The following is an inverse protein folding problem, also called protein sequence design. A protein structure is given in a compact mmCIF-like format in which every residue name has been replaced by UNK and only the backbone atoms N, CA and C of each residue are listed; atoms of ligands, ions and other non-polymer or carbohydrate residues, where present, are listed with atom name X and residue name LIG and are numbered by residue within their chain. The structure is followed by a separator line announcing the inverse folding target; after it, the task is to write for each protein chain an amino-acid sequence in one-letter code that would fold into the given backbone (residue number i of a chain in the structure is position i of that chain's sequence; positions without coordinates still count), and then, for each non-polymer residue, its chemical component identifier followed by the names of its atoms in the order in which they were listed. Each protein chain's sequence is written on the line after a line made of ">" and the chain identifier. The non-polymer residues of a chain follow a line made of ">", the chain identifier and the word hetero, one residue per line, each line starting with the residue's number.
data_IF_979302133899
#
_entry.id   IF_979302133899
#
_cell.length_a   1.000
_cell.length_b   1.000
_cell.length_c   1.000
_cell.angle_alpha   90.00
_cell.angle_beta   90.00
_cell.angle_gamma   90.00
#
_symmetry.space_group_name_H-M   'P 1'
#
loop_
_entity.id
_entity.type
_entity.pdbx_description
1 polymer ?
#
# COMPACT_ATOMS: atom_id res chain seq x y z
N UNK A 1 -12.08 -21.68 17.86
CA UNK A 1 -11.91 -19.97 18.17
C UNK A 1 -12.31 -19.53 16.67
N UNK A 2 -13.54 -18.61 17.34
CA UNK A 2 -14.29 -17.79 16.66
C UNK A 2 -13.62 -16.71 15.92
N UNK A 3 -12.62 -16.48 14.74
CA UNK A 3 -12.12 -15.48 14.69
C UNK A 3 -13.00 -13.84 14.16
N UNK A 4 -12.12 -13.36 14.73
CA UNK A 4 -13.10 -12.00 15.03
C UNK A 4 -12.19 -11.33 13.97
N UNK A 5 -12.82 -11.00 12.61
CA UNK A 5 -12.53 -10.74 11.58
C UNK A 5 -12.12 -9.03 11.47
N UNK A 6 -12.74 -8.33 12.36
CA UNK A 6 -13.05 -7.25 12.85
C UNK A 6 -11.11 -6.46 13.79
N UNK A 7 -10.77 -7.63 14.27
CA UNK A 7 -9.29 -7.56 14.63
C UNK A 7 -8.33 -8.35 13.73
N UNK A 8 -8.72 -9.25 12.48
CA UNK A 8 -7.54 -9.14 11.87
C UNK A 8 -7.58 -8.21 11.14
N UNK A 9 -8.64 -7.64 10.89
CA UNK A 9 -8.24 -6.44 9.54
C UNK A 9 -7.06 -5.58 10.06
N UNK A 10 -7.38 -4.63 11.16
CA UNK A 10 -6.14 -3.88 11.59
C UNK A 10 -4.89 -5.07 11.92
N UNK A 11 -4.84 -6.07 11.92
CA UNK A 11 -3.58 -6.28 12.13
C UNK A 11 -2.57 -6.59 10.95
N UNK A 12 -3.75 -6.90 9.97
CA UNK A 12 -2.87 -6.93 8.72
C UNK A 12 -2.88 -6.15 8.34
N UNK A 13 -3.46 -4.82 7.93
CA UNK A 13 -2.86 -3.43 7.59
C UNK A 13 -2.18 -2.65 8.73
N UNK A 14 -1.19 -3.32 9.75
CA UNK A 14 -0.25 -2.87 10.60
C UNK A 14 0.70 -3.99 10.15
N UNK A 15 0.85 -4.69 9.76
CA UNK A 15 1.82 -5.59 8.21
C UNK A 15 1.79 -4.82 7.35
N UNK A 16 0.67 -3.99 6.73
CA UNK A 16 1.10 -3.52 5.33
C UNK A 16 1.91 -2.07 5.56
N UNK A 17 1.60 -1.57 6.59
CA UNK A 17 1.87 -0.02 7.14
C UNK A 17 3.45 -0.17 7.70
N UNK A 18 4.06 -1.51 8.29
CA UNK A 18 5.28 -1.53 8.43
C UNK A 18 6.27 -1.66 7.15
N UNK A 19 5.77 -2.86 6.34
CA UNK A 19 6.57 -2.92 5.41
C UNK A 19 6.31 -1.76 4.18
N UNK A 20 5.71 -1.13 3.74
CA UNK A 20 5.27 0.18 3.22
C UNK A 20 6.04 1.13 3.27
N UNK A 21 6.20 1.30 4.95
CA UNK A 21 7.02 2.48 5.50
C UNK A 21 8.37 2.03 5.74
N UNK A 22 9.29 1.26 5.63
CA UNK A 22 10.50 0.27 5.59
C UNK A 22 10.71 0.85 4.46
N UNK A 23 10.11 0.72 2.99
CA UNK A 23 10.62 1.08 1.73
C UNK A 23 10.64 2.06 1.41
N UNK A 24 9.68 3.22 1.91
CA UNK A 24 10.09 4.76 1.61
C UNK A 24 10.88 4.94 2.69
N UNK A 25 11.05 4.70 3.57
CA UNK A 25 12.54 5.11 4.17
C UNK A 25 14.03 4.88 4.04
N UNK A 26 13.85 3.68 3.13
CA UNK A 26 15.10 3.50 2.36
C UNK A 26 14.97 4.56 1.32
N UNK A 27 13.93 4.49 0.54
CA UNK A 27 14.21 5.27 -0.30
C UNK A 27 14.38 6.51 0.02
N UNK A 28 14.14 6.97 1.28
CA UNK A 28 14.75 8.67 1.82
C UNK A 28 15.82 8.44 2.21
N UNK A 29 16.58 7.30 2.54
CA UNK A 29 17.85 7.35 2.54
C UNK A 29 18.87 7.59 2.05
N UNK A 30 18.69 6.91 0.57
CA UNK A 30 19.13 6.60 -0.21
C UNK A 30 19.22 8.64 -1.19
N UNK A 31 18.07 8.88 -1.09
CA UNK A 31 17.99 10.28 -1.92
C UNK A 31 18.43 11.34 -0.74
N UNK A 32 18.39 11.37 0.34
CA UNK A 32 19.63 12.04 1.08
C UNK A 32 20.58 12.02 1.04
N UNK A 33 21.14 10.66 0.88
CA UNK A 33 22.81 10.55 0.56
C UNK A 33 23.23 10.73 -0.87
N UNK A 34 22.57 11.19 -1.82
CA UNK A 34 22.94 11.75 -3.36
C UNK A 34 22.40 13.37 -3.19
N UNK A 35 21.72 13.87 -2.92
CA UNK A 35 21.25 15.05 -2.89
C UNK A 35 21.33 16.04 -1.72
N UNK A 36 21.67 15.35 -0.50
CA UNK A 36 22.01 16.19 0.30
C UNK A 36 20.80 17.39 1.45
N UNK A 37 19.77 17.11 0.50
CA UNK A 37 18.54 17.82 0.81
C UNK A 37 17.06 16.95 0.76
N UNK A 38 16.54 17.35 1.74
CA UNK A 38 15.33 16.76 1.50
C UNK A 38 13.96 17.15 0.19
N UNK A 39 13.87 18.30 0.25
CA UNK A 39 13.03 19.34 -0.47
C UNK A 39 13.53 19.88 -1.99
N UNK A 40 14.11 18.90 -2.69
CA UNK A 40 14.54 19.12 -4.18
C UNK A 40 14.00 18.42 -5.03
N UNK A 41 13.15 18.97 -6.04
CA UNK A 41 12.12 18.85 -6.16
C UNK A 41 12.27 19.03 -8.07
N UNK A 42 13.78 19.69 -8.88
CA UNK A 42 13.81 19.87 -9.83
C UNK A 42 15.36 19.58 -10.19
N UNK A 43 15.68 19.29 -11.41
CA UNK A 43 17.36 18.56 -11.52
C UNK A 43 17.44 17.63 -10.68
N UNK A 44 17.02 16.46 -10.30
CA UNK A 44 17.67 15.44 -9.67
C UNK A 44 18.05 14.49 -10.27
N UNK A 45 19.57 13.64 -10.12
CA UNK A 45 19.88 12.59 -9.97
C UNK A 45 19.01 11.47 -10.13
N UNK A 46 18.29 11.27 -8.86
CA UNK A 46 17.05 10.39 -8.34
C UNK A 46 16.03 11.01 -7.62
N UNK A 47 14.51 10.65 -8.46
CA UNK A 47 13.39 10.63 -8.43
C UNK A 47 13.35 10.90 -6.93
N UNK A 48 12.43 12.06 -6.37
CA UNK A 48 12.38 12.58 -5.07
C UNK A 48 11.19 11.20 -4.20
N UNK A 49 11.33 10.60 -3.38
CA UNK A 49 10.62 9.51 -2.59
C UNK A 49 8.76 10.43 -2.54
N UNK A 50 8.35 11.55 -2.40
CA UNK A 50 7.39 12.01 -2.68
C UNK A 50 6.59 11.77 -3.22
N UNK A 51 6.91 11.86 -4.33
CA UNK A 51 6.55 11.67 -6.22
C UNK A 51 6.72 10.25 -6.23
N UNK A 52 6.90 9.37 -5.70
CA UNK A 52 7.23 7.88 -6.35
C UNK A 52 5.43 7.31 -5.58
N UNK A 53 5.13 6.03 -6.65
CA UNK A 53 3.67 5.64 -6.03
C UNK A 53 3.97 4.67 -4.67
N UNK A 54 4.58 4.37 -4.42
CA UNK A 54 5.32 3.75 -2.98
C UNK A 54 4.73 4.90 -1.89
N UNK A 55 4.78 5.88 -1.65
CA UNK A 55 4.69 6.69 -0.95
C UNK A 55 3.42 6.94 -0.52
N UNK A 56 2.31 7.28 -2.11
CA UNK A 56 1.22 7.39 -1.26
C UNK A 56 0.80 5.62 -1.47
N UNK A 57 1.08 4.90 -1.65
CA UNK A 57 0.57 3.42 -1.21
C UNK A 57 0.90 2.99 0.33
N UNK A 58 2.35 3.72 0.56
CA UNK A 58 2.12 3.65 2.02
C UNK A 58 1.14 4.22 2.87
N UNK A 59 0.82 6.05 2.87
CA UNK A 59 -0.42 6.64 2.83
C UNK A 59 -1.64 6.02 3.25
N UNK A 60 -2.10 5.16 1.90
CA UNK A 60 -3.23 4.72 2.02
C UNK A 60 -3.01 3.19 2.80
N UNK A 61 -1.93 2.89 3.57
CA UNK A 61 -2.11 1.88 4.31
C UNK A 61 -2.47 2.17 5.71
N UNK A 62 -1.65 3.57 6.13
CA UNK A 62 -1.85 4.80 7.27
C UNK A 62 -3.32 4.67 7.57
N UNK A 63 -3.76 5.52 6.89
CA UNK A 63 -5.48 6.12 6.01
C UNK A 63 -6.32 4.89 6.49
N UNK A 64 -6.31 3.27 6.17
CA UNK A 64 -6.85 2.59 6.57
C UNK A 64 -7.13 1.78 7.37
N UNK A 65 -5.56 2.10 8.18
CA UNK A 65 -5.22 1.75 9.31
C UNK A 65 -5.90 2.35 10.57
N UNK A 66 -6.11 3.46 10.83
CA UNK A 66 -6.75 4.88 11.36
C UNK A 66 -8.19 4.49 11.20
N UNK A 67 -8.17 4.22 10.30
CA UNK A 67 -10.16 4.12 10.05
C UNK A 67 -10.63 2.65 10.35
N UNK A 68 -9.73 1.91 10.20
CA UNK A 68 -10.46 0.39 10.83
C UNK A 68 -10.34 0.23 11.84
N UNK A 69 -9.19 0.90 12.92
CA UNK A 69 -9.28 1.50 14.32
C UNK A 69 -10.12 2.13 14.99
N UNK A 70 -10.60 3.31 14.38
CA UNK A 70 -11.77 3.58 14.70
C UNK A 70 -13.01 3.11 14.66
N UNK A 71 -13.33 2.26 13.67
CA UNK A 71 -14.39 1.41 13.46
C UNK A 71 -14.74 0.55 14.59
N UNK A 72 -13.63 -0.28 14.71
CA UNK A 72 -13.43 -1.12 15.60
C UNK A 72 -13.66 -0.66 17.90
N UNK A 73 -13.41 0.66 17.63
CA UNK A 73 -13.92 1.27 19.07
C UNK A 73 -15.65 1.84 18.79
N UNK A 74 -16.17 1.72 17.61
CA UNK A 74 -17.37 2.22 17.60
C UNK A 74 -18.46 0.89 17.81
N UNK A 75 -19.40 1.28 18.61
CA UNK A 75 -20.58 0.24 18.96
C UNK A 75 -21.55 0.07 17.40
N UNK A 76 -21.47 -1.72 18.04
CA UNK A 76 -22.04 -2.32 16.61
C UNK A 76 -23.43 -1.52 15.28
N UNK A 77 -23.88 -0.68 16.23
CA UNK A 77 -25.46 -0.37 15.39
C UNK A 77 -25.02 0.24 14.51
N UNK A 78 -25.34 0.29 12.89
CA UNK A 78 -25.60 0.97 12.20
C UNK A 78 -24.01 0.92 11.38
N UNK A 79 -22.71 0.19 11.85
CA UNK A 79 -21.71 0.42 10.95
C UNK A 79 -21.16 0.01 9.55
N UNK A 80 -22.42 -0.74 8.45
CA UNK A 80 -22.89 -0.82 7.50
C UNK A 80 -22.30 0.07 6.28
N UNK A 81 -22.65 1.36 6.81
CA UNK A 81 -22.07 2.87 5.79
C UNK A 81 -20.85 3.04 5.79
N UNK A 82 -20.36 2.86 7.12
CA UNK A 82 -18.77 3.17 7.14
C UNK A 82 -18.12 1.96 6.72
N UNK A 83 -18.04 0.79 7.26
CA UNK A 83 -17.70 -0.40 6.24
C UNK A 83 -17.51 -0.37 4.73
N UNK A 84 -18.94 0.07 4.22
CA UNK A 84 -19.19 0.71 2.78
C UNK A 84 -17.64 1.09 2.01
N UNK A 85 -17.64 2.51 2.64
CA UNK A 85 -16.90 3.51 2.30
C UNK A 85 -15.23 2.87 3.04
N UNK A 86 -14.76 2.33 3.23
CA UNK A 86 -13.91 1.52 3.76
C UNK A 86 -13.47 0.40 2.64
N UNK A 87 -14.49 -0.48 2.54
CA UNK A 87 -14.31 -1.27 1.42
C UNK A 87 -13.66 -0.26 0.03
N UNK A 88 -14.55 0.67 -0.09
CA UNK A 88 -14.10 1.13 -1.66
C UNK A 88 -12.66 1.77 -1.57
N UNK A 89 -12.49 2.49 -0.25
CA UNK A 89 -11.39 2.95 -0.06
C UNK A 89 -10.00 1.61 -0.10
N UNK A 90 -10.49 0.55 0.04
CA UNK A 90 -9.32 -0.32 -0.15
C UNK A 90 -9.92 -0.71 -1.37
N UNK A 91 -10.61 -1.11 -2.16
CA UNK A 91 -10.75 -1.26 -3.66
C UNK A 91 -9.84 -0.16 -4.54
N UNK A 92 -10.07 1.39 -4.46
CA UNK A 92 -8.96 1.95 -4.43
C UNK A 92 -7.87 1.79 -4.65
N UNK A 93 -7.07 1.27 -3.31
CA UNK A 93 -5.96 1.22 -2.98
C UNK A 93 -5.31 -0.22 -3.84
N UNK A 94 -6.16 -1.06 -3.69
CA UNK A 94 -6.15 -2.32 -4.60
C UNK A 94 -5.50 -2.13 -5.94
N UNK A 95 -6.35 -1.67 -6.62
CA UNK A 95 -6.38 -1.33 -8.46
C UNK A 95 -5.01 -0.07 -8.17
N UNK A 96 -4.74 0.71 -7.27
CA UNK A 96 -3.62 1.64 -7.89
C UNK A 96 -2.25 0.75 -7.52
N UNK A 97 -2.22 -0.32 -6.69
CA UNK A 97 -1.30 -0.89 -6.15
C UNK A 97 -1.09 -1.93 -7.41
N UNK A 98 -2.20 -2.77 -7.77
CA UNK A 98 -1.92 -3.47 -8.89
C UNK A 98 -1.88 -2.82 -11.01
N UNK A 99 -2.16 -2.07 -10.51
CA UNK A 99 -1.66 -0.71 -11.35
C UNK A 99 -0.36 -0.53 -11.95
N UNK A 100 0.46 -0.29 -10.84
CA UNK A 100 1.97 0.33 -10.53
C UNK A 100 2.26 -0.87 -10.77
N UNK A 101 1.95 -2.14 -10.58
CA UNK A 101 2.59 -3.97 -10.35
C UNK A 101 2.85 -3.80 -11.86
N UNK A 102 1.98 -3.86 -12.71
CA UNK A 102 1.08 -4.08 -13.85
C UNK A 102 1.91 -3.44 -14.85
N UNK A 103 2.25 -1.89 -14.64
CA UNK A 103 3.36 -0.78 -15.29
C UNK A 103 4.64 -1.41 -15.20
N UNK A 104 5.18 -1.85 -13.95
CA UNK A 104 6.34 -2.49 -13.88
C UNK A 104 6.96 -3.42 -14.49
N UNK A 105 5.76 -4.55 -14.83
CA UNK A 105 5.82 -5.53 -15.43
C UNK A 105 5.76 -5.42 -16.75
N UNK A 106 5.27 -4.56 -17.03
CA UNK A 106 5.56 -3.86 -18.79
C UNK A 106 6.69 -3.10 -19.50
N UNK A 107 7.02 -2.57 -18.26
CA UNK A 107 8.41 -2.09 -18.41
C UNK A 107 9.37 -2.75 -18.09
N UNK A 108 9.53 -3.67 -17.45
CA UNK A 108 10.31 -5.02 -17.48
C UNK A 108 10.37 -5.89 -19.15
N UNK A 109 9.03 -6.26 -19.42
CA UNK A 109 9.14 -6.93 -20.85
C UNK A 109 9.70 -6.04 -21.94
N UNK A 110 9.74 -4.47 -21.58
CA UNK A 110 9.78 -3.56 -22.62
C UNK A 110 11.54 -3.32 -23.16
N UNK A 111 11.90 -3.34 -21.87
CA UNK A 111 13.33 -3.05 -21.72
C UNK A 111 15.00 -4.55 -21.73
N UNK A 112 15.43 -4.43 -22.72
CA UNK A 112 16.42 -5.39 -23.14
C UNK A 112 17.74 -6.07 -22.23
N UNK A 113 17.78 -5.22 -21.16
CA UNK A 113 18.71 -5.44 -19.56
C UNK A 113 17.30 -6.27 -18.89
N UNK A 114 16.28 -6.71 -18.74
CA UNK A 114 15.10 -6.96 -17.92
C UNK A 114 15.75 -6.73 -16.52
N UNK A 115 16.21 -5.08 -16.45
CA UNK A 115 16.14 -4.63 -15.43
C UNK A 115 14.88 -3.13 -15.27
N UNK A 116 14.31 -3.39 -14.50
CA UNK A 116 13.52 -2.36 -13.80
C UNK A 116 13.93 -1.11 -12.82
N UNK A 117 13.68 0.23 -12.94
CA UNK A 117 14.32 0.97 -12.27
C UNK A 117 13.00 1.07 -11.02
N UNK A 118 13.06 0.55 -10.08
CA UNK A 118 12.11 0.86 -8.29
C UNK A 118 12.54 2.07 -8.09
N UNK A 119 10.97 1.74 -6.77
CA UNK A 119 11.39 3.68 -6.06
C UNK A 119 13.03 3.45 -5.52
N UNK A 120 13.43 4.64 -5.40
CA UNK A 120 14.75 5.35 -5.14
C UNK A 120 16.26 4.84 -5.27
N UNK A 121 15.87 4.36 -7.06
CA UNK A 121 16.84 3.82 -7.91
C UNK A 121 17.71 2.65 -7.91
N UNK A 122 16.90 1.74 -6.89
CA UNK A 122 17.09 0.25 -6.85
C UNK A 122 16.67 -0.39 -8.02
N UNK A 123 17.90 -1.12 -8.68
CA UNK A 123 17.36 -1.83 -9.91
C UNK A 123 17.08 -3.20 -9.58
N UNK A 124 15.76 -4.40 -10.17
CA UNK A 124 15.10 -5.00 -9.48
C UNK A 124 15.47 -5.79 -10.98
N UNK A 125 16.04 -7.72 -10.43
CA UNK A 125 16.23 -8.62 -11.80
C UNK A 125 14.76 -9.12 -11.82
N UNK A 126 13.72 -9.34 -10.83
CA UNK A 126 12.62 -9.47 -10.78
C UNK A 126 11.12 -8.84 -10.38
N UNK A 127 10.62 -8.56 -11.54
CA UNK A 127 9.22 -8.16 -10.66
C UNK A 127 8.71 -8.52 -9.61
N UNK A 128 8.71 -9.53 -9.11
CA UNK A 128 8.14 -9.96 -8.34
C UNK A 128 8.86 -9.85 -6.61
N UNK A 129 10.03 -9.30 -6.70
CA UNK A 129 10.90 -8.91 -5.30
C UNK A 129 10.19 -7.48 -5.74
N UNK A 130 9.50 -6.51 -6.38
CA UNK A 130 8.66 -5.19 -6.14
C UNK A 130 8.68 -5.16 -5.13
N UNK A 131 8.51 -4.12 -4.32
CA UNK A 131 8.28 -3.89 -2.67
C UNK A 131 6.29 -3.57 -3.36
N UNK A 132 6.51 -3.04 -4.65
CA UNK A 132 4.62 -2.92 -5.05
C UNK A 132 3.93 -4.02 -5.04
N UNK A 133 4.70 -5.09 -5.09
CA UNK A 133 4.03 -6.52 -5.02
C UNK A 133 3.13 -7.14 -3.80
N UNK A 134 4.03 -6.56 -3.29
CA UNK A 134 3.71 -7.23 -1.48
C UNK A 134 3.30 -6.49 -1.08
N UNK A 135 2.78 -4.70 -1.22
CA UNK A 135 1.95 -3.77 -1.07
C UNK A 135 0.40 -4.24 -1.84
N UNK A 136 0.75 -4.62 -2.93
CA UNK A 136 -0.50 -4.54 -3.54
C UNK A 136 -1.50 -6.21 -2.94
N UNK A 137 -0.78 -7.19 -2.62
CA UNK A 137 -1.19 -8.32 -2.27
C UNK A 137 -1.54 -8.10 -0.36
N UNK A 138 -0.78 -7.13 0.65
CA UNK A 138 -1.54 -6.80 1.42
C UNK A 138 -2.83 -5.88 1.07
N UNK A 139 -2.97 -5.12 0.25
CA UNK A 139 -4.33 -4.38 0.14
C UNK A 139 -5.15 -5.50 -0.57
N UNK A 140 -5.43 -5.94 -1.28
CA UNK A 140 -5.91 -7.39 -1.71
C UNK A 140 -6.87 -8.06 -0.31
N UNK A 141 -5.81 -8.83 0.24
CA UNK A 141 -5.73 -9.30 1.40
C UNK A 141 -7.01 -8.60 2.16
N UNK A 142 -6.52 -6.88 2.69
CA UNK A 142 -7.16 -6.30 3.74
C UNK A 142 -9.11 -6.16 2.50
N UNK A 143 -8.75 -6.09 1.60
CA UNK A 143 -9.92 -5.73 0.82
C UNK A 143 -10.91 -7.36 0.55
N UNK A 144 -10.03 -8.28 0.97
CA UNK A 144 -10.86 -9.67 1.19
C UNK A 144 -11.68 -10.07 2.20
N UNK A 145 -10.81 -9.57 3.29
CA UNK A 145 -11.49 -9.11 4.89
C UNK A 145 -12.09 -8.28 5.22
N UNK A 146 -12.28 -6.89 4.67
CA UNK A 146 -13.27 -6.11 5.07
C UNK A 146 -14.63 -6.90 4.14
N UNK A 147 -14.40 -6.98 3.19
CA UNK A 147 -15.88 -7.60 2.17
C UNK A 147 -16.45 -8.35 3.13
N UNK A 148 -15.58 -9.42 3.53
CA UNK A 148 -15.87 -9.97 4.40
C UNK A 148 -17.20 -9.87 5.45
N UNK A 149 -16.29 -8.70 5.92
CA UNK A 149 -16.60 -8.21 7.71
C UNK A 149 -18.09 -7.12 6.97
N UNK A 150 -18.16 -6.38 5.94
CA UNK A 150 -19.23 -6.05 5.15
C UNK A 150 -20.40 -6.42 5.05
N UNK A 151 -20.25 -7.72 4.55
CA UNK A 151 -21.17 -9.38 4.16
C UNK A 151 -21.65 -9.51 5.06
N UNK A 152 -21.36 -9.51 6.32
CA UNK A 152 -21.84 -10.16 7.56
C UNK A 152 -22.60 -8.91 8.19
N UNK A 153 -22.40 -7.56 8.33
CA UNK A 153 -22.61 -6.36 8.89
C UNK A 153 -24.22 -5.87 8.14
N UNK A 154 -24.10 -6.58 6.54
CA UNK A 154 -25.39 -6.09 5.68
C UNK A 154 -26.78 -7.19 6.43
N UNK A 155 -26.29 -8.56 6.95
CA UNK A 155 -27.28 -9.17 7.26
C UNK A 155 -27.57 -9.31 8.70
N UNK A 156 -27.02 -8.72 9.43
CA UNK A 156 -27.23 -8.71 10.79
C UNK A 156 -28.24 -7.16 10.90
#
# INVERSE_FOLDING_TARGET
>A
MKLNLRVLLPVILSGGVILSWSTVFQSFVVFYGYEGTIFKFTNCTITNPFLTPCFYGALGFGAALIWSSSLYLKSTKGLFGPYRYLTFFLLFCTIFGWGNVAYEVWEWFKTADHTISGCGGKTFVSPLQSPCVWGSVFYLISLIVVSSIYRKTKRD
#
